data_IF_925532717759
#
_entry.id   IF_925532717759
#
_cell.length_a   1.000
_cell.length_b   1.000
_cell.length_c   1.000
_cell.angle_alpha   90.00
_cell.angle_beta   90.00
_cell.angle_gamma   90.00
#
_symmetry.space_group_name_H-M   'P 1'
#
loop_
_entity.id
_entity.type
_entity.pdbx_description
1 polymer ?
#
# COMPACT_ATOMS: atom_id res chain seq x y z
N UNK A 1 -9.60 5.65 -5.67
CA UNK A 1 -8.14 5.07 -5.29
C UNK A 1 -7.23 5.89 -5.64
N UNK A 2 -7.58 6.99 -6.31
CA UNK A 2 -6.16 8.10 -6.92
C UNK A 2 -5.25 7.24 -7.74
N UNK A 3 -5.39 6.44 -8.51
CA UNK A 3 -4.72 5.91 -9.43
C UNK A 3 -4.14 7.34 -10.24
N UNK A 4 -4.68 7.68 -10.84
CA UNK A 4 -4.71 9.13 -11.93
C UNK A 4 -3.31 9.95 -11.14
N UNK A 5 -3.06 10.06 -9.72
CA UNK A 5 -2.17 10.68 -9.16
C UNK A 5 -1.00 9.81 -9.16
N UNK A 6 -1.05 8.20 -9.03
CA UNK A 6 -0.13 8.00 -9.07
C UNK A 6 0.64 7.46 -10.71
N UNK A 7 -0.02 7.24 -11.71
CA UNK A 7 0.50 8.03 -12.87
C UNK A 7 0.99 8.64 -13.58
N UNK A 8 0.69 9.83 -12.66
CA UNK A 8 1.44 11.44 -12.49
C UNK A 8 2.61 11.42 -11.97
N UNK A 9 2.71 10.98 -11.03
CA UNK A 9 3.64 11.26 -9.97
C UNK A 9 4.65 10.35 -10.63
N UNK A 10 4.53 8.62 -11.81
CA UNK A 10 5.51 7.89 -12.15
C UNK A 10 6.46 9.01 -13.06
N UNK A 11 5.84 10.22 -13.50
CA UNK A 11 6.36 11.19 -14.64
C UNK A 11 7.58 11.79 -14.18
N UNK A 12 7.10 12.08 -12.89
CA UNK A 12 8.44 12.88 -12.12
C UNK A 12 9.36 11.95 -11.48
N UNK A 13 8.87 10.54 -11.49
CA UNK A 13 10.35 9.74 -10.93
C UNK A 13 10.99 9.02 -12.01
N UNK A 14 12.22 8.89 -11.82
CA UNK A 14 13.24 8.72 -12.97
C UNK A 14 13.21 7.09 -13.37
N UNK A 15 13.56 6.68 -14.68
CA UNK A 15 13.52 5.35 -15.35
C UNK A 15 13.54 3.91 -14.39
N UNK A 16 14.53 4.03 -13.49
CA UNK A 16 14.44 2.62 -12.99
C UNK A 16 13.15 2.61 -11.96
N UNK A 17 12.24 3.07 -11.52
CA UNK A 17 10.65 3.13 -11.33
C UNK A 17 10.41 2.14 -12.19
N UNK A 18 9.40 1.11 -12.18
CA UNK A 18 8.52 0.33 -12.64
C UNK A 18 7.26 0.14 -11.88
N UNK A 19 5.73 0.40 -12.42
CA UNK A 19 4.55 0.62 -11.61
C UNK A 19 3.60 -0.84 -11.86
N UNK A 20 3.15 -1.57 -11.23
CA UNK A 20 2.18 -2.59 -11.77
C UNK A 20 1.00 -1.97 -10.79
N UNK A 21 0.14 -2.32 -12.20
CA UNK A 21 -1.53 -2.02 -11.73
C UNK A 21 -2.20 -3.26 -11.71
N UNK A 22 -2.82 -3.55 -10.79
CA UNK A 22 -3.48 -4.78 -10.81
C UNK A 22 -4.61 -4.54 -10.02
N UNK A 23 -5.62 -5.48 -11.01
CA UNK A 23 -7.42 -5.21 -10.47
C UNK A 23 -7.91 -5.02 -11.63
N UNK A 24 -9.48 -5.38 -10.74
CA UNK A 24 -10.83 -5.27 -11.64
C UNK A 24 -11.12 -3.32 -11.72
N UNK A 25 -10.97 -2.52 -12.84
CA UNK A 25 -11.26 -0.98 -12.77
C UNK A 25 -12.83 -1.27 -12.51
N UNK A 26 -13.33 -0.25 -11.92
CA UNK A 26 -14.65 0.05 -11.80
C UNK A 26 -15.21 1.15 -13.15
N UNK A 27 -15.50 0.57 -14.32
CA UNK A 27 -15.89 1.24 -15.55
C UNK A 27 -14.78 1.00 -16.70
N UNK A 28 -14.62 2.24 -17.05
CA UNK A 28 -13.41 2.03 -18.38
C UNK A 28 -11.96 2.33 -17.70
N UNK A 29 -11.00 1.92 -18.23
CA UNK A 29 -9.75 2.13 -18.14
C UNK A 29 -9.17 2.81 -19.01
N UNK A 30 -9.84 3.48 -19.89
CA UNK A 30 -9.43 4.42 -21.03
C UNK A 30 -8.40 5.54 -20.47
N UNK A 31 -9.24 6.43 -19.69
CA UNK A 31 -8.48 7.71 -18.91
C UNK A 31 -7.10 7.28 -18.32
N UNK A 32 -7.08 6.16 -17.83
CA UNK A 32 -5.97 5.52 -17.18
C UNK A 32 -4.74 5.45 -18.96
N UNK A 33 -5.30 4.79 -19.76
CA UNK A 33 -4.30 4.66 -20.87
C UNK A 33 -3.80 5.80 -21.57
N UNK A 34 -4.63 6.67 -21.70
CA UNK A 34 -4.44 7.96 -22.01
C UNK A 34 -3.07 8.62 -21.19
N UNK A 35 -3.12 8.77 -19.98
CA UNK A 35 -2.41 9.17 -18.64
C UNK A 35 -1.24 8.63 -18.70
N UNK A 36 -1.43 7.31 -19.18
CA UNK A 36 0.00 6.62 -19.14
C UNK A 36 0.41 6.77 -20.32
N UNK A 37 0.32 7.04 -21.83
CA UNK A 37 0.14 7.28 -23.01
C UNK A 37 1.35 8.69 -22.96
N UNK A 38 0.42 9.77 -22.15
CA UNK A 38 1.41 10.85 -21.97
C UNK A 38 2.15 10.93 -21.11
N UNK A 39 2.96 10.17 -20.37
CA UNK A 39 3.47 9.57 -19.30
C UNK A 39 5.01 9.78 -20.10
N UNK A 40 4.92 9.41 -21.51
CA UNK A 40 6.37 9.49 -22.06
C UNK A 40 7.32 8.41 -22.22
N UNK A 41 6.70 7.51 -21.25
CA UNK A 41 7.53 5.90 -21.17
C UNK A 41 6.60 5.31 -21.00
N UNK A 42 5.65 4.62 -21.83
CA UNK A 42 4.57 3.63 -21.21
C UNK A 42 5.55 2.11 -21.16
N UNK A 43 6.58 1.93 -21.17
CA UNK A 43 7.10 0.54 -20.96
C UNK A 43 7.53 0.57 -19.04
N UNK A 44 7.05 1.08 -18.53
CA UNK A 44 6.92 1.19 -16.91
C UNK A 44 5.79 0.71 -16.29
N UNK A 45 5.08 0.52 -17.65
CA UNK A 45 3.56 0.12 -16.80
C UNK A 45 3.28 -0.96 -16.74
N UNK A 46 3.08 -2.31 -15.86
CA UNK A 46 2.88 -3.07 -16.39
C UNK A 46 0.98 -3.50 -15.81
N UNK A 47 0.57 -3.59 -16.68
CA UNK A 47 -1.03 -2.94 -16.49
C UNK A 47 -1.77 -4.55 -16.22
N UNK A 48 -2.77 -5.27 -15.74
CA UNK A 48 -3.44 -5.88 -15.35
C UNK A 48 -4.77 -6.21 -14.90
N UNK A 49 -5.78 -5.24 -15.56
CA UNK A 49 -7.09 -4.78 -15.60
C UNK A 49 -7.88 -5.43 -15.50
N UNK A 50 -7.76 -6.49 -14.45
CA UNK A 50 -8.56 -7.78 -14.46
C UNK A 50 -9.01 -8.28 -13.25
N UNK A 51 -10.27 -8.93 -12.80
CA UNK A 51 -9.59 -9.74 -11.70
C UNK A 51 -8.52 -10.70 -11.11
N UNK A 52 -8.27 -10.28 -10.10
CA UNK A 52 -7.09 -11.17 -9.81
C UNK A 52 -7.55 -12.57 -8.70
N UNK A 53 -7.40 -13.29 -8.88
CA UNK A 53 -7.58 -14.18 -8.19
C UNK A 53 -6.74 -14.29 -6.77
N UNK A 54 -7.06 -15.14 -5.81
CA UNK A 54 -6.51 -14.80 -4.51
C UNK A 54 -5.21 -15.72 -4.69
N UNK A 55 -5.60 -17.02 -5.94
CA UNK A 55 -4.28 -17.58 -5.72
C UNK A 55 -2.84 -16.94 -6.41
N UNK A 56 -3.76 -15.61 -7.07
CA UNK A 56 -2.48 -14.65 -8.31
C UNK A 56 -2.07 -13.29 -7.31
N UNK A 57 -2.53 -13.73 -6.12
CA UNK A 57 -2.53 -12.48 -5.67
C UNK A 57 -1.11 -12.13 -5.31
N UNK A 58 -0.48 -13.03 -4.18
CA UNK A 58 0.70 -13.52 -4.70
C UNK A 58 2.35 -13.26 -5.07
N UNK A 59 1.80 -13.49 -6.67
CA UNK A 59 2.35 -12.83 -7.92
C UNK A 59 2.95 -11.83 -7.45
N UNK A 60 1.80 -10.65 -7.90
CA UNK A 60 1.81 -8.93 -7.72
C UNK A 60 2.73 -8.50 -6.65
N UNK A 61 2.34 -9.03 -5.11
CA UNK A 61 2.76 -8.60 -3.76
C UNK A 61 4.33 -9.13 -3.88
N UNK A 62 5.03 -10.54 -4.71
CA UNK A 62 5.85 -10.79 -4.57
C UNK A 62 7.19 -10.11 -5.35
N UNK A 63 6.52 -9.62 -6.75
CA UNK A 63 7.11 -9.10 -7.51
C UNK A 63 7.32 -7.44 -7.05
N UNK A 64 6.73 -7.01 -6.34
CA UNK A 64 6.71 -5.06 -5.83
C UNK A 64 7.81 -5.43 -4.45
N UNK A 65 8.37 -4.30 -4.61
CA UNK A 65 8.80 -3.75 -3.63
C UNK A 65 8.27 -2.53 -2.53
N UNK A 66 7.49 -1.97 -3.19
CA UNK A 66 6.35 -1.03 -2.13
C UNK A 66 5.38 -1.43 -2.71
N UNK A 67 3.93 -0.86 -1.78
CA UNK A 67 2.55 -0.70 -2.46
C UNK A 67 2.52 0.69 -2.08
N UNK A 68 1.73 1.30 -3.33
CA UNK A 68 1.60 2.74 -3.27
C UNK A 68 -0.20 2.72 -3.17
N UNK A 69 -0.62 3.08 -2.20
CA UNK A 69 -2.38 3.64 -2.08
C UNK A 69 -2.59 5.36 -1.73
N UNK A 70 -2.92 6.11 -2.95
CA UNK A 70 -2.60 7.33 -3.39
C UNK A 70 -4.22 7.50 -2.86
N UNK A 71 -4.84 6.93 -1.90
CA UNK A 71 -6.28 7.39 -1.85
C UNK A 71 -6.75 8.49 -1.70
N UNK A 72 -7.49 8.96 -2.61
CA UNK A 72 -8.26 10.48 -2.43
C UNK A 72 -9.55 10.52 -0.93
N UNK A 73 -9.71 9.48 -0.98
CA UNK A 73 -10.77 9.06 0.28
C UNK A 73 -10.61 7.86 0.42
N UNK A 74 -10.59 7.16 2.09
CA UNK A 74 -11.08 6.07 2.28
C UNK A 74 -11.32 6.08 3.90
N UNK A 75 -12.02 5.06 4.59
CA UNK A 75 -12.11 4.80 5.87
C UNK A 75 -11.10 4.16 6.34
N UNK A 76 -10.89 2.64 5.46
CA UNK A 76 -9.48 1.65 5.70
C UNK A 76 -9.50 1.21 4.17
N UNK A 77 -8.52 0.57 4.47
CA UNK A 77 -8.73 -0.45 2.87
C UNK A 77 -7.57 -1.91 3.86
N UNK A 78 -8.54 -2.77 3.04
CA UNK A 78 -8.18 -4.30 3.06
C UNK A 78 -6.80 -4.39 2.29
N UNK A 79 -6.63 -3.74 1.15
CA UNK A 79 -5.15 -3.69 0.77
C UNK A 79 -3.83 -3.84 1.39
N UNK A 80 -4.12 -2.87 2.59
CA UNK A 80 -3.15 -2.67 3.67
C UNK A 80 -2.83 -3.87 4.16
N UNK A 81 -4.09 -4.53 4.74
CA UNK A 81 -3.35 -5.84 5.49
C UNK A 81 -2.97 -7.15 4.70
N UNK A 82 -3.36 -6.98 3.27
CA UNK A 82 -2.80 -8.21 2.73
C UNK A 82 -1.03 -7.58 2.27
N UNK A 83 -0.36 -5.83 1.85
CA UNK A 83 0.49 -5.67 1.66
C UNK A 83 1.39 -6.24 3.20
N UNK A 84 0.95 -5.97 4.69
CA UNK A 84 1.43 -6.40 5.54
C UNK A 84 1.56 -8.05 5.53
N UNK A 85 0.70 -8.78 4.97
CA UNK A 85 0.58 -10.01 5.06
C UNK A 85 2.14 -10.39 4.07
N UNK A 86 2.01 -9.56 3.06
CA UNK A 86 3.54 -9.98 2.27
C UNK A 86 4.89 -9.40 2.45
N UNK A 87 4.52 -8.72 3.83
CA UNK A 87 6.02 -7.73 4.33
C UNK A 87 6.23 -6.68 3.83
N UNK A 88 5.15 -6.01 2.71
CA UNK A 88 5.43 -4.73 1.97
C UNK A 88 5.51 -3.70 2.31
N UNK A 89 6.29 -2.68 2.95
CA UNK A 89 5.88 -1.27 3.04
C UNK A 89 4.98 -0.76 1.95
N UNK A 90 4.65 0.22 2.81
CA UNK A 90 3.19 1.23 1.90
C UNK A 90 3.94 2.33 2.04
N UNK A 91 3.52 3.04 0.64
CA UNK A 91 3.74 4.56 0.88
C UNK A 91 1.73 4.77 0.87
N UNK A 92 1.10 5.52 1.48
CA UNK A 92 -0.32 6.12 1.43
C UNK A 92 -0.53 7.65 1.27
N UNK A 93 -1.47 8.17 1.08
CA UNK A 93 -2.39 9.25 2.05
C UNK A 93 -2.71 9.44 3.01
N UNK A 94 -2.51 10.82 3.69
CA UNK A 94 -3.11 10.53 5.03
C UNK A 94 -4.61 11.04 4.84
N UNK A 95 -5.75 9.81 4.64
CA UNK A 95 -6.70 9.40 4.24
C UNK A 95 -7.59 8.52 5.77
N UNK A 96 -8.63 9.12 6.10
CA UNK A 96 -9.25 7.85 6.93
C UNK A 96 -8.54 7.52 8.18
N UNK A 97 -8.24 6.21 8.33
CA UNK A 97 -7.36 5.20 9.15
C UNK A 97 -6.01 4.96 8.53
N UNK A 98 -5.48 5.68 7.52
CA UNK A 98 -4.23 4.97 6.96
C UNK A 98 -2.64 5.20 7.56
N UNK A 99 -3.51 6.68 8.09
CA UNK A 99 -2.22 7.52 9.01
C UNK A 99 -1.70 6.96 10.10
N UNK A 100 -2.89 6.68 11.09
CA UNK A 100 -3.27 6.08 12.33
C UNK A 100 -2.38 3.83 11.70
N UNK A 101 -3.09 3.37 11.08
CA UNK A 101 -2.70 2.41 10.71
C UNK A 101 -1.28 1.90 10.15
N UNK A 102 -0.97 3.02 9.09
CA UNK A 102 0.65 2.98 8.77
C UNK A 102 1.57 3.80 9.01
N UNK A 103 1.16 4.95 9.23
CA UNK A 103 2.03 6.14 9.65
C UNK A 103 2.43 5.87 11.30
N UNK A 104 1.69 5.73 12.09
CA UNK A 104 1.78 5.48 13.41
C UNK A 104 2.49 4.49 13.82
N UNK A 105 2.24 3.30 13.06
CA UNK A 105 3.21 1.98 13.08
C UNK A 105 3.92 1.68 12.40
N UNK A 106 4.52 3.18 11.67
CA UNK A 106 5.73 2.80 11.16
C UNK A 106 6.28 1.58 10.21
N UNK A 107 5.07 1.42 9.67
CA UNK A 107 5.22 0.34 8.60
C UNK A 107 5.27 0.84 6.94
N UNK A 108 5.23 2.03 6.86
CA UNK A 108 4.91 2.99 5.46
C UNK A 108 5.35 4.59 5.69
N UNK A 109 5.41 5.42 4.57
CA UNK A 109 5.16 6.73 4.18
C UNK A 109 3.64 7.20 4.61
N UNK A 110 3.74 8.15 4.91
CA UNK A 110 2.37 8.91 4.67
C UNK A 110 2.67 10.34 4.03
N UNK A 111 1.87 10.84 3.15
CA UNK A 111 1.78 11.71 2.32
C UNK A 111 0.74 12.59 2.88
N UNK A 112 1.49 14.13 3.30
CA UNK A 112 0.71 14.98 3.81
C UNK A 112 -0.62 15.40 2.54
N UNK A 113 -0.30 15.25 0.88
CA UNK A 113 -1.21 15.70 0.38
C UNK A 113 -1.01 14.41 -0.69
N UNK A 114 -2.72 14.73 -1.11
CA UNK A 114 -2.67 13.53 -2.55
C UNK A 114 -2.29 14.23 -3.80
N UNK A 115 -1.37 14.66 -3.64
CA UNK A 115 -0.81 14.65 -5.17
C UNK A 115 0.50 14.41 -5.73
N UNK A 116 0.60 13.85 -7.18
CA UNK A 116 1.62 13.25 -7.22
C UNK A 116 3.00 13.53 -7.05
N UNK A 117 3.52 15.08 -6.26
CA UNK A 117 4.89 15.59 -6.20
C UNK A 117 4.99 14.67 -4.79
N UNK A 118 3.31 14.80 -4.01
CA UNK A 118 4.14 14.07 -2.90
C UNK A 118 4.41 12.61 -2.52
N UNK A 119 3.65 11.96 -3.70
CA UNK A 119 3.72 10.72 -4.24
C UNK A 119 5.11 10.14 -4.22
N UNK A 120 5.44 11.29 -5.28
CA UNK A 120 6.79 10.50 -5.81
C UNK A 120 7.89 11.16 -4.78
N UNK A 121 8.14 12.07 -4.13
CA UNK A 121 9.14 12.13 -3.18
C UNK A 121 9.13 11.15 -2.46
N UNK A 122 7.82 10.79 -1.66
CA UNK A 122 7.32 9.23 -0.42
C UNK A 122 8.15 8.38 -1.22
N UNK A 123 7.77 8.15 -2.79
CA UNK A 123 8.28 7.06 -3.63
C UNK A 123 9.95 6.91 -3.22
N UNK A 124 10.46 8.06 -3.83
CA UNK A 124 12.21 8.38 -3.68
C UNK A 124 12.63 8.25 -2.36
N UNK A 125 11.94 8.62 -1.26
CA UNK A 125 13.04 8.53 -0.11
C UNK A 125 12.57 7.03 0.50
N UNK A 126 11.88 6.01 -0.24
CA UNK A 126 11.58 4.98 0.51
C UNK A 126 12.98 4.50 -0.41
N UNK A 127 13.03 4.37 -1.40
CA UNK A 127 14.22 3.73 -2.24
C UNK A 127 15.68 4.41 -1.96
N UNK A 128 15.46 5.61 -1.85
CA UNK A 128 17.16 6.50 -1.34
C UNK A 128 17.72 5.99 -0.22
N UNK A 129 16.13 5.43 1.01
CA UNK A 129 16.75 5.40 2.35
C UNK A 129 16.48 3.42 2.71
N UNK A 130 17.02 2.89 1.77
CA UNK A 130 17.42 0.90 2.41
C UNK A 130 17.23 0.62 4.02
N UNK A 131 18.14 1.55 4.62
CA UNK A 131 17.73 0.82 6.32
C UNK A 131 16.55 1.48 6.70
N UNK A 132 15.85 1.98 6.61
CA UNK A 132 13.89 2.20 6.52
C UNK A 132 13.27 1.12 6.21
N UNK A 133 13.33 0.31 5.17
CA UNK A 133 13.05 -0.38 4.67
C UNK A 133 13.28 -1.73 5.53
N UNK A 134 14.42 -2.02 6.18
CA UNK A 134 14.58 -3.14 6.99
C UNK A 134 12.91 -2.59 8.82
N UNK A 135 13.98 -0.90 8.84
CA UNK A 135 12.38 -1.22 9.80
C UNK A 135 11.26 -0.97 9.49
N UNK A 136 10.44 -0.69 8.35
CA UNK A 136 9.39 -1.12 8.01
C UNK A 136 9.03 -2.15 8.52
N UNK A 137 9.97 -3.03 7.96
CA UNK A 137 9.53 -4.19 7.39
C UNK A 137 9.47 -5.11 8.83
N UNK A 138 10.60 -4.87 9.66
CA UNK A 138 10.49 -5.34 11.44
C UNK A 138 9.15 -4.67 12.05
N UNK A 139 8.61 -3.59 11.47
CA UNK A 139 7.46 -2.94 12.42
C UNK A 139 6.36 -3.50 11.78
N UNK A 140 6.24 -4.02 10.23
CA UNK A 140 4.85 -4.81 10.03
C UNK A 140 5.15 -6.23 10.56
N UNK A 141 6.13 -6.98 10.97
CA UNK A 141 6.25 -8.31 11.52
C UNK A 141 5.48 -8.03 12.85
N UNK A 142 6.06 -7.04 13.60
CA UNK A 142 5.18 -7.01 15.14
C UNK A 142 3.23 -6.22 14.92
N UNK A 143 3.35 -5.83 13.70
CA UNK A 143 2.10 -5.23 13.69
C UNK A 143 1.36 -6.70 13.39
N UNK A 144 1.93 -7.67 12.14
CA UNK A 144 1.02 -8.79 11.52
C UNK A 144 1.11 -10.18 13.08
N UNK A 145 1.80 -10.03 14.09
CA UNK A 145 1.78 -10.45 15.40
C UNK A 145 1.10 -9.73 16.26
N UNK A 146 0.89 -9.10 16.19
CA UNK A 146 -0.43 -7.87 17.16
C UNK A 146 -1.50 -8.32 16.79
N UNK A 147 -2.03 -8.41 15.45
CA UNK A 147 -3.09 -8.47 14.64
C UNK A 147 -3.82 -10.07 14.32
N UNK A 148 -2.69 -11.36 14.73
CA UNK A 148 -3.18 -12.29 15.04
C UNK A 148 -4.18 -13.05 15.25
N UNK A 149 -4.85 -13.69 14.93
CA UNK A 149 -5.98 -14.66 15.26
C UNK A 149 -5.23 -15.35 16.40
N UNK A 150 -4.26 -16.10 17.17
CA UNK A 150 -4.11 -16.45 18.02
C UNK A 150 -4.19 -15.00 19.28
N UNK A 151 -3.30 -14.08 18.91
CA UNK A 151 -3.14 -12.77 20.01
C UNK A 151 -4.81 -12.32 20.22
N UNK A 152 -5.79 -12.30 19.21
CA UNK A 152 -6.94 -11.75 19.91
C UNK A 152 -7.74 -12.86 20.76
N UNK A 153 -7.74 -13.83 19.62
CA UNK A 153 -8.42 -15.31 20.78
C UNK A 153 -7.46 -15.16 22.17
N UNK A 154 -6.53 -14.83 22.51
CA UNK A 154 -6.22 -14.63 23.80
C UNK A 154 -6.22 -13.85 24.66
N UNK A 155 -6.16 -12.21 23.92
CA UNK A 155 -6.82 -11.21 24.95
C UNK A 155 -8.53 -11.54 24.74
N UNK A 156 -8.98 -11.91 23.81
CA UNK A 156 -10.58 -12.35 24.15
C UNK A 156 -10.42 -13.59 25.22
N UNK A 157 -10.14 -14.24 25.75
CA UNK A 157 -10.06 -15.65 26.76
C UNK A 157 -9.58 -14.88 28.28
N UNK A 158 -9.16 -13.70 27.77
CA UNK A 158 -8.41 -12.93 29.35
C UNK A 158 -9.22 -11.81 29.69
N UNK A 159 -10.14 -11.58 28.65
CA UNK A 159 -10.93 -10.62 28.98
C UNK A 159 -12.62 -11.23 29.93
N UNK A 160 -12.74 -12.31 28.73
CA UNK A 160 -13.94 -12.91 29.71
C UNK A 160 -13.53 -13.45 31.21
N UNK A 161 -12.72 -13.79 31.23
CA UNK A 161 -12.11 -14.53 32.20
C UNK A 161 -11.95 -13.12 33.41
N UNK A 162 -11.99 -12.02 33.18
CA UNK A 162 -12.04 -10.80 34.33
C UNK A 162 -13.32 -10.41 34.48
N UNK A 163 -14.56 -10.60 33.84
CA UNK A 163 -15.73 -10.64 33.97
C UNK A 163 -16.66 -11.63 34.78
N UNK A 164 -15.63 -12.96 34.68
CA UNK A 164 -16.52 -13.76 35.76
C UNK A 164 -16.21 -13.99 37.23
N UNK A 165 -14.76 -12.88 37.42
CA UNK A 165 -14.37 -13.13 38.48
C UNK A 165 -14.43 -12.05 39.33
N UNK A 166 -15.48 -11.40 38.92
CA UNK A 166 -16.62 -10.20 39.46
C UNK A 166 -17.48 -10.92 39.99
#
# INVERSE_FOLDING_TARGET
KGLDVLIRAMRLLGPRYRLIIAGEPYGSFEKYDELISESGDSSRFFIYPQYIRDSEVKKYFCAADLTVLPYKSATQSGISAVSNHFEKPMVVTDVGGLKETIGDRGTGIVCKKCTPECVAEAIENYFDHPERKEEFVSNIRKENERLSWNRFCKNLTEFINTLNAK
#
